data_IF_573776186230
#
_entry.id   IF_573776186230
#
_cell.length_a   1.000
_cell.length_b   1.000
_cell.length_c   1.000
_cell.angle_alpha   90.00
_cell.angle_beta   90.00
_cell.angle_gamma   90.00
#
_symmetry.space_group_name_H-M   'P 1'
#
loop_
_entity.id
_entity.type
_entity.pdbx_description
1 polymer ?
#
# COMPACT_ATOMS: atom_id res chain seq x y z
N UNK A 1 1.53 27.45 18.03
CA UNK A 1 1.57 26.65 16.46
C UNK A 1 1.82 25.19 16.64
N UNK A 2 0.68 24.32 16.25
CA UNK A 2 0.28 22.97 15.90
C UNK A 2 2.09 22.35 15.46
N UNK A 3 1.66 21.22 16.65
CA UNK A 3 3.01 20.33 16.42
C UNK A 3 2.82 19.42 15.15
N UNK A 4 1.95 18.87 15.01
CA UNK A 4 1.46 18.42 13.70
C UNK A 4 1.98 19.27 12.37
N UNK A 5 2.01 20.73 11.79
CA UNK A 5 2.27 21.30 11.44
C UNK A 5 3.56 20.78 10.51
N UNK A 6 4.69 20.44 11.61
CA UNK A 6 5.70 20.04 11.40
C UNK A 6 5.98 18.94 10.21
N UNK A 7 4.86 18.34 10.05
CA UNK A 7 5.39 17.48 8.84
C UNK A 7 4.52 17.27 7.31
N UNK A 8 4.09 19.28 7.53
CA UNK A 8 3.83 19.02 6.56
C UNK A 8 4.26 20.38 5.35
N UNK A 9 4.39 20.61 4.35
CA UNK A 9 4.46 21.79 3.70
C UNK A 9 3.05 22.59 3.00
N UNK A 10 3.24 23.88 3.94
CA UNK A 10 1.97 24.96 3.62
C UNK A 10 2.09 25.92 2.81
N UNK A 11 3.02 26.26 1.47
CA UNK A 11 3.48 27.10 0.75
C UNK A 11 2.16 26.99 0.07
N UNK A 12 1.81 25.99 -0.92
CA UNK A 12 0.12 25.52 -1.34
C UNK A 12 -0.61 24.99 -0.63
N UNK A 13 -1.75 25.00 -0.83
CA UNK A 13 -2.84 24.25 -0.33
C UNK A 13 -2.64 22.25 -0.64
N UNK A 14 -2.67 21.71 0.29
CA UNK A 14 -3.01 19.90 -0.07
C UNK A 14 -3.84 20.07 -0.61
N UNK A 15 -3.35 18.72 -1.45
CA UNK A 15 -4.39 17.88 -1.23
C UNK A 15 -4.78 16.73 -1.18
N UNK A 16 -5.85 15.73 -0.45
CA UNK A 16 -5.62 14.41 -0.37
C UNK A 16 -6.13 13.86 -1.58
N UNK A 17 -5.52 12.23 -1.76
CA UNK A 17 -5.29 11.53 -2.60
C UNK A 17 -5.44 10.18 -2.24
N UNK A 18 -6.08 9.29 -3.19
CA UNK A 18 -6.01 7.81 -2.51
C UNK A 18 -4.62 7.10 -2.85
N UNK A 19 -4.29 7.60 -3.70
CA UNK A 19 -2.89 7.24 -4.41
C UNK A 19 -1.58 7.88 -3.97
N UNK A 20 -1.64 9.15 -3.41
CA UNK A 20 -0.74 9.54 -2.80
C UNK A 20 -0.49 10.18 -1.69
N UNK A 21 -1.98 9.99 -0.97
CA UNK A 21 -1.91 10.38 0.45
C UNK A 21 -2.26 12.21 -0.15
N UNK A 22 -1.26 12.48 1.02
CA UNK A 22 -1.41 14.45 1.48
C UNK A 22 0.04 14.76 -0.30
N UNK A 23 -0.23 15.58 -0.82
CA UNK A 23 0.32 16.25 -1.88
C UNK A 23 2.01 16.76 -1.44
N UNK A 24 1.54 17.32 0.09
CA UNK A 24 2.35 18.14 0.86
C UNK A 24 3.06 17.66 1.93
N UNK A 25 2.64 16.47 2.21
CA UNK A 25 3.42 15.70 3.51
C UNK A 25 5.00 15.59 3.44
N UNK A 26 5.74 16.02 4.38
CA UNK A 26 6.73 15.85 4.44
C UNK A 26 7.85 14.34 4.71
N UNK A 27 6.78 12.83 4.87
CA UNK A 27 6.60 11.76 5.22
C UNK A 27 6.53 10.89 4.07
N UNK A 28 6.60 9.60 4.68
CA UNK A 28 5.69 8.61 3.85
C UNK A 28 4.97 8.28 4.22
N UNK A 29 3.65 7.97 3.18
CA UNK A 29 2.35 8.12 3.41
C UNK A 29 1.70 6.46 3.17
N UNK A 30 1.33 6.16 4.33
CA UNK A 30 0.53 4.99 4.32
C UNK A 30 -0.87 5.52 3.48
N UNK A 31 -1.54 4.96 2.22
CA UNK A 31 -2.75 5.32 1.13
C UNK A 31 -3.78 4.89 1.24
N UNK A 32 -4.61 4.92 0.24
CA UNK A 32 -5.68 3.90 0.44
C UNK A 32 -4.65 2.83 -0.87
N UNK A 33 -4.69 3.21 -1.72
CA UNK A 33 -3.43 2.71 -2.79
C UNK A 33 -2.67 0.96 -2.44
N UNK A 34 -2.18 2.03 -1.24
CA UNK A 34 -1.14 0.88 -0.37
C UNK A 34 -1.99 0.07 0.32
N UNK A 35 -3.09 0.62 1.07
CA UNK A 35 -4.20 -0.49 1.57
C UNK A 35 -4.56 -1.78 0.58
N UNK A 36 -5.22 -1.21 -0.46
CA UNK A 36 -5.55 -2.06 -1.78
C UNK A 36 -4.42 -3.00 -1.91
N UNK A 37 -3.24 -2.74 -2.24
CA UNK A 37 -2.74 -3.60 -2.67
C UNK A 37 -2.03 -4.54 -1.44
N UNK A 38 -1.46 -4.11 0.09
CA UNK A 38 -1.28 -5.03 1.70
C UNK A 38 -2.63 -5.99 1.29
N UNK A 39 -3.48 -5.39 0.92
CA UNK A 39 -4.64 -6.61 1.23
C UNK A 39 -4.97 -7.54 0.30
N UNK A 40 -4.27 -7.35 -0.95
CA UNK A 40 -4.18 -8.57 -1.91
C UNK A 40 -3.14 -9.29 -1.47
N UNK A 41 -2.15 -9.08 -1.24
CA UNK A 41 -1.02 -9.70 -0.72
C UNK A 41 -1.32 -10.68 0.95
N UNK A 42 -2.09 -10.12 1.46
CA UNK A 42 -2.42 -11.10 2.86
C UNK A 42 -3.78 -12.04 2.38
N UNK A 43 -4.36 -11.52 1.77
CA UNK A 43 -5.40 -12.55 1.16
C UNK A 43 -4.65 -13.51 0.36
N UNK A 44 -3.86 -13.40 -0.43
CA UNK A 44 -3.04 -14.24 -1.01
C UNK A 44 -2.52 -15.50 0.20
N UNK A 45 -1.68 -14.90 1.47
CA UNK A 45 -1.44 -15.71 2.03
C UNK A 45 -2.15 -17.17 2.82
N UNK A 46 -3.16 -15.79 3.13
CA UNK A 46 -4.84 -16.30 3.84
C UNK A 46 -5.16 -17.85 2.74
N UNK A 47 -5.29 -17.50 1.31
CA UNK A 47 -5.53 -18.60 0.74
C UNK A 47 -4.51 -19.78 0.56
N UNK A 48 -3.81 -19.71 1.01
CA UNK A 48 -2.18 -20.73 1.03
C UNK A 48 -2.39 -21.89 2.48
N UNK A 49 -3.35 -21.03 3.21
CA UNK A 49 -3.25 -21.27 4.54
C UNK A 49 -2.19 -21.05 5.65
N UNK A 50 -1.28 -19.72 5.00
CA UNK A 50 -0.03 -19.31 5.38
C UNK A 50 0.58 -18.85 6.75
N UNK A 51 0.50 -19.36 7.91
CA UNK A 51 1.01 -18.80 9.08
C UNK A 51 1.77 -17.66 9.32
N UNK A 52 1.04 -16.61 8.93
CA UNK A 52 2.10 -15.22 9.14
C UNK A 52 1.81 -14.27 10.95
N UNK A 53 2.02 -13.62 10.93
CA UNK A 53 2.01 -12.31 12.11
C UNK A 53 2.63 -11.01 11.70
N UNK A 54 1.68 -10.01 11.56
CA UNK A 54 2.35 -8.39 11.54
C UNK A 54 2.85 -7.74 12.97
N UNK A 55 4.14 -7.63 12.93
CA UNK A 55 4.51 -6.96 14.16
C UNK A 55 5.47 -5.59 13.58
N UNK A 56 5.98 -5.15 14.52
CA UNK A 56 7.04 -3.59 14.22
C UNK A 56 6.20 -2.12 13.72
N UNK A 57 6.44 -1.95 13.20
CA UNK A 57 5.56 -0.70 12.86
C UNK A 57 3.85 -0.56 12.43
N UNK A 58 3.86 -2.31 11.60
CA UNK A 58 2.73 -2.28 11.39
C UNK A 58 1.80 -2.33 12.27
N UNK A 59 2.23 -3.18 13.42
CA UNK A 59 1.78 -3.31 14.99
C UNK A 59 1.21 -1.93 15.82
N UNK A 60 2.16 -0.98 15.85
CA UNK A 60 1.96 -0.31 16.70
C UNK A 60 0.89 0.52 16.38
N UNK A 61 -0.01 1.39 15.17
CA UNK A 61 -0.67 1.87 14.74
C UNK A 61 -1.97 1.31 15.81
N UNK A 62 -1.79 -0.28 15.78
CA UNK A 62 -3.16 -0.95 16.24
C UNK A 62 -2.79 -0.90 17.89
N UNK A 63 -1.45 -1.07 18.17
CA UNK A 63 -1.90 -0.81 19.94
C UNK A 63 -2.14 0.91 20.65
N UNK A 64 -1.90 1.79 19.43
CA UNK A 64 -2.21 3.64 19.19
C UNK A 64 -3.69 3.42 19.70
N UNK A 65 -4.77 3.28 18.25
CA UNK A 65 -5.93 3.56 18.19
C UNK A 65 -6.52 2.52 16.96
N UNK A 66 -6.07 1.21 17.22
CA UNK A 66 -6.43 -0.11 16.06
C UNK A 66 -6.52 0.05 14.81
N UNK A 67 -5.44 1.50 13.92
CA UNK A 67 -5.17 2.05 12.46
C UNK A 67 -4.18 1.24 12.12
N UNK A 68 -4.03 1.41 11.18
CA UNK A 68 -2.17 1.81 10.40
C UNK A 68 -1.75 3.34 11.05
N UNK A 69 -0.75 3.37 10.83
CA UNK A 69 -0.25 4.95 11.34
C UNK A 69 -0.03 5.31 9.87
N UNK A 70 -0.37 6.63 10.02
CA UNK A 70 -0.54 7.23 8.54
C UNK A 70 0.59 7.22 8.27
N UNK A 71 1.82 7.26 8.63
CA UNK A 71 3.26 7.28 8.01
C UNK A 71 3.93 6.09 7.45
N UNK A 72 3.46 4.81 7.51
CA UNK A 72 4.13 3.51 7.67
C UNK A 72 4.88 3.57 5.61
N UNK A 73 5.69 3.15 5.45
CA UNK A 73 5.88 3.28 4.16
C UNK A 73 6.02 1.61 3.46
N UNK A 74 5.79 0.43 4.64
CA UNK A 74 5.65 -1.01 4.32
C UNK A 74 4.71 -1.11 5.49
N UNK A 75 4.52 -2.91 4.60
CA UNK A 75 4.44 -3.70 5.57
C UNK A 75 4.96 -4.43 6.88
N UNK A 76 4.85 -4.96 7.82
CA UNK A 76 6.01 -6.38 7.81
C UNK A 76 5.59 -7.08 8.73
N UNK A 77 5.51 -8.60 7.90
CA UNK A 77 4.84 -9.60 8.61
C UNK A 77 6.43 -10.73 9.13
N UNK A 78 6.32 -11.70 10.11
CA UNK A 78 7.18 -12.83 10.30
C UNK A 78 6.56 -13.93 9.93
N UNK A 79 7.37 -14.50 9.24
CA UNK A 79 7.18 -16.50 9.10
C UNK A 79 8.26 -16.85 9.51
N UNK A 80 7.62 -17.88 10.48
CA UNK A 80 8.45 -19.49 10.89
C UNK A 80 9.13 -19.97 10.06
N UNK A 81 10.16 -20.94 10.50
CA UNK A 81 10.97 -21.61 9.45
C UNK A 81 10.63 -22.65 8.98
N UNK A 82 9.61 -23.64 9.94
CA UNK A 82 8.48 -24.72 9.20
C UNK A 82 7.56 -24.43 7.69
N UNK A 83 7.52 -22.88 7.49
CA UNK A 83 6.64 -22.54 6.71
C UNK A 83 7.87 -21.92 5.46
N UNK A 84 8.63 -21.67 5.17
CA UNK A 84 9.57 -21.30 4.45
C UNK A 84 9.50 -22.05 3.35
N UNK A 85 10.30 -23.37 3.26
CA UNK A 85 10.53 -23.88 2.40
C UNK A 85 8.98 -23.91 1.55
N UNK A 86 7.36 -24.64 2.41
CA UNK A 86 6.05 -23.71 1.59
C UNK A 86 5.68 -22.77 0.86
N UNK A 87 6.47 -21.81 1.53
CA UNK A 87 6.32 -20.44 0.64
C UNK A 87 7.08 -19.82 -0.07
N UNK A 88 8.33 -20.60 0.02
CA UNK A 88 9.27 -20.61 -0.94
C UNK A 88 9.30 -21.00 -2.67
N UNK A 89 8.40 -22.44 -2.49
CA UNK A 89 7.48 -23.60 -3.75
C UNK A 89 6.79 -22.70 -3.92
N UNK A 90 5.88 -22.49 -3.35
CA UNK A 90 4.57 -22.41 -3.61
C UNK A 90 4.05 -20.81 -3.82
N UNK A 91 3.84 -20.14 -2.63
CA UNK A 91 3.28 -18.87 -2.49
C UNK A 91 3.95 -17.87 -2.82
N UNK A 92 5.16 -17.78 -3.01
CA UNK A 92 6.57 -17.18 -3.98
C UNK A 92 5.90 -16.76 -5.20
N UNK A 93 6.27 -17.97 -5.89
CA UNK A 93 5.58 -18.48 -7.62
C UNK A 93 3.98 -17.45 -7.75
N UNK A 94 3.46 -17.72 -6.71
CA UNK A 94 1.73 -17.59 -7.39
C UNK A 94 1.81 -15.84 -7.02
N UNK A 95 2.29 -15.41 -5.95
CA UNK A 95 2.55 -13.77 -5.77
C UNK A 95 3.29 -13.24 -7.19
N UNK A 96 4.62 -13.85 -8.41
CA UNK A 96 4.87 -13.46 -9.15
C UNK A 96 4.25 -13.85 -10.43
N UNK A 97 2.81 -14.47 -10.40
CA UNK A 97 2.03 -14.90 -11.46
C UNK A 97 1.26 -14.11 -11.08
N UNK A 98 1.12 -13.15 -9.91
CA UNK A 98 0.09 -12.07 -9.65
C UNK A 98 0.89 -10.96 -10.13
N UNK A 99 1.91 -10.87 -10.70
CA UNK A 99 2.78 -9.60 -11.48
C UNK A 99 3.19 -9.27 -9.75
N UNK A 100 3.60 -9.49 -8.58
CA UNK A 100 4.09 -9.42 -7.62
C UNK A 100 5.47 -9.37 -7.93
N UNK A 101 6.19 -8.25 -7.78
CA UNK A 101 7.57 -8.32 -7.57
C UNK A 101 8.39 -8.81 -5.96
N UNK A 102 8.72 -10.27 -6.30
CA UNK A 102 8.93 -10.82 -5.32
C UNK A 102 10.91 -11.65 -5.18
N UNK A 103 11.48 -10.43 -4.11
CA UNK A 103 12.92 -11.22 -4.38
C UNK A 103 13.26 -10.81 -2.61
N UNK A 104 14.55 -11.87 -2.43
CA UNK A 104 15.25 -11.69 -1.92
C UNK A 104 16.47 -10.97 -1.59
N UNK A 105 16.07 -9.48 -0.08
CA UNK A 105 17.19 -8.49 -0.42
C UNK A 105 18.64 -8.89 -0.29
N UNK A 106 19.51 -8.59 -1.15
CA UNK A 106 20.82 -8.75 -1.26
C UNK A 106 21.39 -9.39 -0.03
N UNK A 107 21.39 -7.85 0.79
CA UNK A 107 22.20 -8.03 1.91
C UNK A 107 21.76 -9.03 3.17
N UNK A 108 20.41 -9.33 3.06
CA UNK A 108 19.67 -10.69 3.49
C UNK A 108 19.16 -11.45 3.30
N UNK A 109 19.84 -11.95 2.19
CA UNK A 109 19.61 -13.42 1.10
C UNK A 109 19.61 -14.37 2.35
N UNK A 110 18.18 -15.38 2.04
CA UNK A 110 17.94 -16.25 2.94
C UNK A 110 17.54 -15.72 4.79
N UNK A 111 17.41 -14.76 4.64
CA UNK A 111 16.75 -13.95 6.04
C UNK A 111 15.33 -13.96 5.37
N UNK A 112 14.38 -13.39 4.59
CA UNK A 112 13.21 -13.10 3.73
C UNK A 112 13.05 -12.60 2.76
N UNK A 113 11.84 -12.06 1.93
CA UNK A 113 11.47 -11.85 0.78
C UNK A 113 10.90 -10.28 0.87
N UNK A 114 11.27 -8.99 0.01
CA UNK A 114 10.27 -8.05 -0.29
C UNK A 114 9.78 -8.69 -1.30
N UNK A 115 8.56 -7.77 -1.16
CA UNK A 115 6.80 -8.17 -2.01
C UNK A 115 6.33 -6.43 -2.71
N UNK A 116 6.73 -6.49 -3.44
CA UNK A 116 6.70 -5.36 -4.69
C UNK A 116 5.65 -5.22 -5.04
N UNK A 117 4.26 -4.22 -5.25
CA UNK A 117 4.17 -3.46 -6.24
C UNK A 117 3.99 -1.98 -6.50
N UNK A 118 3.41 -1.30 -7.58
CA UNK A 118 3.15 0.10 -7.86
C UNK A 118 4.25 0.50 -8.52
N UNK A 119 5.31 -0.02 -8.98
CA UNK A 119 6.67 -0.19 -9.27
C UNK A 119 6.29 0.90 -10.63
N UNK A 120 7.55 1.84 -10.63
CA UNK A 120 7.79 1.95 -12.48
C UNK A 120 9.31 2.56 -12.27
N UNK A 121 10.12 1.88 -13.03
CA UNK A 121 11.42 2.07 -12.96
C UNK A 121 12.40 2.05 -11.41
N UNK A 122 13.77 1.80 -11.17
CA UNK A 122 14.05 1.54 -10.32
C UNK A 122 14.07 2.56 -8.46
N UNK A 123 13.43 3.61 -8.27
CA UNK A 123 13.19 3.97 -7.60
C UNK A 123 12.31 4.08 -6.50
N UNK A 124 12.09 3.79 -5.41
CA UNK A 124 11.08 3.75 -4.52
C UNK A 124 9.92 4.29 -4.66
N UNK A 125 10.26 5.82 -5.25
CA UNK A 125 8.87 6.49 -5.37
C UNK A 125 8.70 7.10 -6.92
N UNK A 126 7.92 7.18 -7.15
CA UNK A 126 7.63 7.53 -8.63
C UNK A 126 6.68 8.84 -8.54
N UNK A 127 7.33 10.02 -9.56
CA UNK A 127 7.64 11.53 -9.33
C UNK A 127 5.85 10.95 -10.69
N UNK A 128 4.85 11.71 -10.02
CA UNK A 128 4.03 11.86 -11.41
C UNK A 128 3.24 13.30 -11.52
N UNK A 129 2.71 13.88 -12.73
CA UNK A 129 2.33 14.95 -12.67
C UNK A 129 0.76 14.84 -11.92
N UNK A 130 0.62 15.98 -10.87
CA UNK A 130 -0.64 16.40 -10.35
C UNK A 130 -1.32 17.85 -10.78
N UNK A 131 -0.66 18.55 -11.37
CA UNK A 131 -1.25 19.98 -11.84
C UNK A 131 -0.01 20.94 -12.15
N UNK A 132 -0.32 21.67 -12.51
CA UNK A 132 0.31 22.91 -13.59
C UNK A 132 1.79 22.96 -12.97
N UNK A 133 2.77 22.58 -12.74
CA UNK A 133 4.17 22.60 -12.07
C UNK A 133 3.62 21.96 -11.11
N UNK A 134 3.18 21.32 -10.51
CA UNK A 134 3.22 20.40 -9.05
C UNK A 134 3.94 19.14 -9.65
N UNK A 135 4.52 17.97 -9.36
CA UNK A 135 4.25 17.05 -9.50
C UNK A 135 4.19 16.07 -8.15
N UNK A 136 4.23 15.27 -7.69
CA UNK A 136 3.84 14.34 -6.76
C UNK A 136 4.49 12.74 -6.73
N UNK A 137 4.71 12.26 -5.33
CA UNK A 137 5.59 10.86 -5.44
C UNK A 137 4.09 9.72 -5.02
N UNK A 138 4.26 8.83 -5.82
CA UNK A 138 3.34 7.78 -5.42
C UNK A 138 4.38 6.88 -5.07
N UNK A 139 4.19 6.60 -3.56
CA UNK A 139 5.11 5.10 -3.05
C UNK A 139 4.48 3.99 -3.34
N UNK A 140 5.38 3.03 -3.31
CA UNK A 140 5.38 1.38 -3.64
C UNK A 140 5.22 1.35 -2.35
N UNK A 141 3.58 -0.11 -2.89
CA UNK A 141 3.63 -1.02 -1.83
C UNK A 141 4.82 -1.82 -1.15
N UNK A 142 4.44 -2.08 -0.16
CA UNK A 142 5.80 -3.00 0.16
C UNK A 142 5.55 -4.03 1.34
N UNK A 143 5.50 -5.25 1.18
CA UNK A 143 5.40 -5.94 1.99
C UNK A 143 6.35 -6.82 2.24
N UNK A 144 6.95 -6.89 3.49
CA UNK A 144 8.69 -7.54 3.97
C UNK A 144 8.17 -8.65 5.00
N UNK A 145 8.64 -10.08 4.49
CA UNK A 145 8.71 -10.87 4.93
C UNK A 145 9.32 -11.47 5.90
N UNK A 146 9.88 -11.54 6.73
CA UNK A 146 10.76 -11.66 7.47
C UNK A 146 10.77 -13.13 7.94
N UNK A 147 11.81 -14.40 8.11
CA UNK A 147 11.85 -15.12 8.17
C UNK A 147 12.42 -15.36 9.59
N UNK A 148 11.61 -16.08 10.34
CA UNK A 148 12.30 -16.05 11.82
C UNK A 148 12.35 -17.50 12.44
N UNK A 149 13.20 -17.64 13.44
CA UNK A 149 13.79 -18.66 13.45
C UNK A 149 13.51 -18.81 15.46
N UNK A 150 13.82 -19.85 16.43
CA UNK A 150 13.83 -19.66 17.56
C UNK A 150 15.49 -19.85 17.96
N UNK A 151 15.93 -18.93 18.55
CA UNK A 151 17.64 -19.54 19.28
C UNK A 151 16.84 -20.37 20.48
N UNK A 152 18.02 -21.34 21.28
CA UNK A 152 17.87 -22.06 22.28
C UNK A 152 17.73 -21.44 24.11
N UNK A 153 17.75 -20.10 23.96
CA UNK A 153 16.72 -19.45 24.80
C UNK A 153 15.60 -19.27 24.55
N UNK A 154 14.60 -19.35 23.15
CA UNK A 154 13.15 -18.95 23.10
C UNK A 154 12.99 -17.68 22.64
N UNK A 155 14.24 -17.15 21.97
CA UNK A 155 13.96 -15.52 21.89
C UNK A 155 13.66 -15.73 20.26
N UNK A 156 12.88 -15.08 18.86
CA UNK A 156 12.97 -14.70 17.53
C UNK A 156 14.38 -14.49 16.94
N UNK A 157 14.81 -15.12 16.25
CA UNK A 157 15.67 -14.70 15.71
C UNK A 157 15.74 -14.61 14.04
N UNK A 158 16.29 -13.92 13.22
CA UNK A 158 16.47 -13.86 11.88
C UNK A 158 17.41 -14.57 11.37
N UNK A 159 17.46 -15.75 10.38
CA UNK A 159 18.56 -16.24 9.86
C UNK A 159 19.71 -15.55 9.42
N UNK A 160 19.31 -14.92 8.98
CA UNK A 160 20.75 -13.34 8.48
C UNK A 160 20.78 -12.30 8.94
N UNK A 161 19.80 -12.18 10.18
CA UNK A 161 19.99 -10.97 11.52
C UNK A 161 19.36 -9.74 10.67
N UNK A 162 18.29 -9.81 9.67
CA UNK A 162 17.65 -8.95 9.30
C UNK A 162 16.33 -8.77 10.14
N UNK A 163 16.01 -7.51 10.28
CA UNK A 163 14.90 -6.45 11.41
C UNK A 163 15.64 -6.48 12.74
N UNK A 164 14.72 -5.76 13.88
CA UNK A 164 15.12 -5.47 15.16
C UNK A 164 14.86 -6.57 15.79
N UNK A 165 14.20 -7.42 15.76
CA UNK A 165 13.87 -8.69 17.08
C UNK A 165 15.29 -9.20 16.84
N UNK A 166 15.73 -9.53 15.65
CA UNK A 166 16.82 -9.98 16.03
C UNK A 166 18.35 -9.78 16.75
N UNK A 167 18.16 -8.88 17.73
CA UNK A 167 18.77 -8.13 18.51
C UNK A 167 18.50 -7.83 19.78
N UNK A 168 17.02 -8.25 20.05
CA UNK A 168 15.69 -7.47 20.67
C UNK A 168 15.65 -8.02 22.02
N UNK A 169 15.80 -9.89 21.60
CA UNK A 169 15.21 -11.11 22.76
C UNK A 169 13.57 -10.87 22.41
N UNK A 170 13.16 -11.10 21.73
CA UNK A 170 11.45 -11.21 21.92
C UNK A 170 11.31 -12.24 21.80
N UNK A 171 10.73 -13.15 23.12
CA UNK A 171 10.05 -14.16 23.25
C UNK A 171 9.41 -15.31 22.17
N UNK A 172 9.53 -16.22 21.73
CA UNK A 172 8.86 -16.81 20.85
C UNK A 172 7.30 -17.02 21.66
N UNK A 173 7.30 -17.38 22.64
CA UNK A 173 5.82 -17.74 23.17
C UNK A 173 5.03 -15.99 22.93
N UNK A 174 5.78 -15.58 22.96
CA UNK A 174 4.91 -13.84 22.83
C UNK A 174 4.33 -13.80 20.95
N UNK A 175 4.41 -14.54 19.81
CA UNK A 175 3.68 -14.75 18.91
C UNK A 175 2.55 -15.22 18.71
N UNK A 176 2.63 -17.06 18.63
CA UNK A 176 1.60 -17.65 18.34
C UNK A 176 0.77 -18.03 19.33
N UNK A 177 -0.63 -18.17 19.28
CA UNK A 177 -0.97 -18.53 18.05
C UNK A 177 -1.50 -17.03 17.59
N UNK A 178 -1.34 -16.15 18.25
CA UNK A 178 -1.14 -14.66 17.39
C UNK A 178 -2.64 -14.29 17.63
N UNK A 179 -3.29 -13.00 17.62
CA UNK A 179 -4.41 -12.50 18.14
C UNK A 179 -4.86 -12.01 16.39
N UNK A 180 -6.16 -12.40 16.35
CA UNK A 180 -6.94 -12.35 15.29
C UNK A 180 -7.42 -10.25 15.32
N UNK A 181 -7.32 -10.02 14.70
CA UNK A 181 -7.79 -8.07 14.67
C UNK A 181 -8.14 -7.85 13.22
N UNK A 182 -9.34 -7.10 13.50
CA UNK A 182 -9.48 -6.16 11.81
C UNK A 182 -9.03 -4.82 12.02
N UNK A 183 -8.38 -4.85 11.38
CA UNK A 183 -7.41 -3.47 10.92
C UNK A 183 -8.33 -2.77 9.89
N UNK A 184 -8.81 -1.49 9.54
CA UNK A 184 -9.65 -0.94 8.66
C UNK A 184 -10.15 -1.53 7.68
N UNK A 185 -10.74 -2.89 7.90
CA UNK A 185 -12.08 -3.28 7.39
C UNK A 185 -11.50 -4.46 6.43
N UNK A 186 -10.03 -5.03 7.29
CA UNK A 186 -9.66 -6.53 6.78
C UNK A 186 -9.23 -6.69 7.99
N UNK A 187 -9.31 -8.21 7.92
CA UNK A 187 -8.30 -9.12 9.33
C UNK A 187 -7.38 -9.68 8.79
N UNK A 188 -6.09 -9.63 9.91
CA UNK A 188 -4.58 -10.13 10.09
C UNK A 188 -4.70 -10.67 11.36
N UNK A 189 -3.21 -10.91 11.41
CA UNK A 189 -2.84 -11.85 13.05
C UNK A 189 -1.98 -11.00 13.46
N UNK A 190 -1.81 -10.26 14.71
CA UNK A 190 -0.31 -9.76 15.49
C UNK A 190 -0.04 -10.96 15.95
N UNK A 191 1.29 -10.68 17.12
CA UNK A 191 1.39 -11.21 18.10
C UNK A 191 0.59 -11.91 19.88
N UNK A 192 0.80 -12.72 19.95
CA UNK A 192 -0.48 -12.72 20.93
C UNK A 192 -0.03 -12.03 22.52
N UNK A 193 0.88 -11.71 22.27
CA UNK A 193 1.81 -10.45 23.21
C UNK A 193 1.99 -9.69 22.60
N UNK A 194 1.31 -8.32 21.49
CA UNK A 194 1.91 -7.63 20.99
C UNK A 194 2.13 -6.13 21.55
N UNK A 195 1.36 -6.06 22.35
CA UNK A 195 1.26 -4.81 23.71
C UNK A 195 2.67 -4.65 24.43
N UNK A 196 3.41 -5.80 24.63
CA UNK A 196 4.59 -6.27 25.18
C UNK A 196 5.48 -6.21 24.36
N UNK A 197 5.35 -6.74 23.06
CA UNK A 197 6.40 -6.44 22.16
C UNK A 197 6.57 -5.25 21.78
N UNK A 198 5.65 -4.24 21.71
CA UNK A 198 5.70 -2.61 21.01
C UNK A 198 6.32 -2.14 22.26
N UNK A 199 5.89 -2.52 23.72
CA UNK A 199 6.67 -1.61 24.68
C UNK A 199 8.17 -2.13 24.51
N UNK A 200 8.37 -3.27 24.22
CA UNK A 200 9.76 -3.97 24.81
C UNK A 200 10.67 -2.87 23.51
N UNK A 201 10.28 -2.90 22.08
CA UNK A 201 10.59 -2.89 21.03
C UNK A 201 10.74 -1.11 20.89
N UNK A 202 9.79 -0.13 20.97
CA UNK A 202 9.72 1.15 21.10
C UNK A 202 9.01 1.86 22.06
N UNK A 203 9.21 1.14 23.03
CA UNK A 203 9.29 1.64 24.62
C UNK A 203 7.10 2.30 24.90
N UNK A 204 7.30 3.40 25.81
CA UNK A 204 5.83 3.79 25.81
C UNK A 204 5.41 4.45 24.54
N UNK A 205 4.70 3.86 23.66
CA UNK A 205 4.28 4.27 22.20
C UNK A 205 2.85 5.90 22.53
N UNK A 206 1.90 5.28 23.61
CA UNK A 206 1.11 6.36 24.33
C UNK A 206 1.95 7.12 24.51
N UNK A 207 2.31 7.33 25.32
CA UNK A 207 2.85 8.53 26.08
C UNK A 207 4.00 9.19 25.34
N UNK A 208 4.85 9.01 24.21
CA UNK A 208 5.70 9.40 23.62
C UNK A 208 5.43 9.10 21.97
N UNK A 209 5.39 10.54 21.09
CA UNK A 209 5.37 10.42 19.72
C UNK A 209 6.29 10.87 18.83
N UNK A 210 7.15 9.43 18.03
CA UNK A 210 7.98 9.54 17.12
C UNK A 210 6.95 9.26 15.36
N UNK A 211 7.66 10.13 14.87
CA UNK A 211 7.42 10.11 13.15
C UNK A 211 8.99 9.85 13.03
N UNK A 212 8.82 8.82 12.25
CA UNK A 212 10.28 8.55 11.55
C UNK A 212 10.02 7.16 10.84
N UNK A 213 11.03 7.13 9.62
CA UNK A 213 10.96 5.93 8.65
C UNK A 213 12.65 6.01 8.22
N UNK A 214 12.83 4.92 7.56
CA UNK A 214 14.87 4.52 7.29
C UNK A 214 15.48 5.25 7.50
N UNK A 215 15.61 5.53 8.85
CA UNK A 215 16.37 6.66 9.33
C UNK A 215 16.52 7.95 9.77
N UNK A 216 15.84 8.46 9.46
CA UNK A 216 14.99 10.20 9.12
C UNK A 216 14.07 10.16 10.00
N UNK A 217 13.89 11.45 11.47
CA UNK A 217 12.99 11.40 12.14
C UNK A 217 12.35 12.72 12.11
N UNK A 218 10.91 13.41 11.16
CA UNK A 218 10.28 14.48 11.00
C UNK A 218 9.80 14.99 12.57
N UNK A 219 9.38 14.34 12.96
CA UNK A 219 8.99 14.82 14.40
C UNK A 219 9.27 13.57 15.61
N UNK A 220 9.84 14.03 17.00
CA UNK A 220 10.29 13.67 17.89
C UNK A 220 9.16 14.20 18.99
N UNK A 221 8.57 13.93 19.73
CA UNK A 221 7.98 14.47 21.24
C UNK A 221 7.95 13.82 22.32
N UNK A 222 9.09 13.73 23.09
CA UNK A 222 8.74 12.73 24.60
C UNK A 222 7.61 13.53 25.37
N UNK A 223 6.88 12.66 26.04
CA UNK A 223 5.95 13.32 26.96
C UNK A 223 4.62 13.54 26.56
N UNK A 224 4.71 13.36 25.10
CA UNK A 224 3.34 13.92 23.99
C UNK A 224 2.28 12.77 23.95
N UNK A 225 1.30 12.81 24.65
CA UNK A 225 0.15 11.80 24.19
C UNK A 225 -0.28 11.37 23.15
N UNK A 226 -0.28 10.21 22.94
CA UNK A 226 -0.79 9.94 21.18
C UNK A 226 -2.47 10.62 21.07
N UNK A 227 -2.87 10.12 21.96
CA UNK A 227 -4.43 11.22 21.20
C UNK A 227 -4.21 13.09 21.03
N UNK A 228 -3.48 13.15 22.00
CA UNK A 228 -3.31 14.56 21.85
C UNK A 228 -2.54 15.05 20.42
N UNK A 229 -1.71 14.35 20.13
CA UNK A 229 -0.86 14.80 18.94
C UNK A 229 -2.06 14.10 17.69
N UNK A 230 -3.14 13.08 17.80
CA UNK A 230 -3.82 12.61 16.46
C UNK A 230 -4.54 13.31 16.67
N UNK A 231 -5.07 14.36 17.54
CA UNK A 231 -5.98 15.22 17.34
C UNK A 231 -5.70 16.38 16.65
N UNK A 232 -4.04 17.05 17.25
CA UNK A 232 -3.69 18.02 16.61
C UNK A 232 -2.79 17.94 14.85
N UNK A 233 -3.04 16.28 14.51
CA UNK A 233 -2.56 16.05 13.20
C UNK A 233 -4.15 15.48 12.20
N UNK A 234 -5.29 15.57 13.10
CA UNK A 234 -6.51 15.50 12.58
C UNK A 234 -6.87 17.19 11.90
N UNK A 235 -6.72 18.24 13.24
CA UNK A 235 -7.39 19.17 13.05
C UNK A 235 -6.33 19.86 12.03
N UNK A 236 -5.33 19.94 11.66
CA UNK A 236 -4.31 20.20 10.51
C UNK A 236 -4.58 19.91 9.27
N UNK A 237 -4.57 18.89 9.02
CA UNK A 237 -5.44 17.83 7.98
C UNK A 237 -6.60 18.53 7.61
N UNK A 238 -7.84 18.82 8.47
CA UNK A 238 -8.97 19.03 8.11
C UNK A 238 -8.87 20.76 7.79
N UNK A 239 -8.44 21.67 8.28
CA UNK A 239 -7.70 22.65 8.01
C UNK A 239 -7.29 23.42 6.78
N UNK A 240 -6.38 22.47 6.15
CA UNK A 240 -5.11 22.90 5.42
C UNK A 240 -4.93 21.93 4.28
N UNK A 241 -6.01 20.99 4.54
CA UNK A 241 -6.43 19.92 2.67
C UNK A 241 -7.75 19.94 2.29
N UNK A 242 -7.75 20.04 0.79
CA UNK A 242 -8.71 19.87 0.09
C UNK A 242 -8.79 18.35 -0.24
N UNK A 243 -9.98 17.92 -0.78
CA UNK A 243 -10.75 16.00 -1.15
C UNK A 243 -10.31 16.35 -2.34
N UNK A 244 -10.27 17.70 -3.24
CA UNK A 244 -10.66 18.16 -4.59
C UNK A 244 -9.30 18.56 -5.30
N UNK A 245 -8.76 18.55 -6.89
CA UNK A 245 -7.81 18.90 -7.57
C UNK A 245 -8.19 20.32 -7.47
N UNK A 246 -6.86 21.44 -8.01
CA UNK A 246 -7.66 22.34 -8.24
C UNK A 246 -8.31 23.31 -8.84
N UNK A 247 -8.43 22.66 -10.30
CA UNK A 247 -9.58 22.73 -10.97
C UNK A 247 -11.20 22.34 -10.70
N UNK A 248 -11.23 21.74 -9.34
CA UNK A 248 -12.42 21.52 -9.48
C UNK A 248 -13.09 21.39 -7.11
N UNK A 249 -14.38 22.03 -7.44
CA UNK A 249 -14.68 21.81 -5.86
C UNK A 249 -15.82 21.18 -5.59
N UNK A 250 -16.89 20.72 -4.92
CA UNK A 250 -18.16 19.98 -4.43
C UNK A 250 -18.81 20.23 -5.20
N UNK A 251 -19.05 21.41 -5.91
CA UNK A 251 -20.19 22.74 -6.50
C UNK A 251 -20.11 21.77 -7.77
N UNK A 252 -18.75 22.05 -8.35
CA UNK A 252 -18.68 21.87 -10.21
C UNK A 252 -18.75 20.30 -10.13
N UNK A 253 -18.37 19.51 -9.15
CA UNK A 253 -19.00 17.84 -8.81
C UNK A 253 -20.37 17.69 -9.04
N UNK A 254 -21.23 18.02 -7.93
CA UNK A 254 -22.37 18.43 -7.94
C UNK A 254 -22.89 18.51 -9.38
N UNK A 255 -22.62 19.74 -9.97
CA UNK A 255 -23.11 19.97 -11.10
C UNK A 255 -22.42 18.92 -12.29
N UNK A 256 -22.13 18.29 -12.96
CA UNK A 256 -21.05 16.92 -13.24
C UNK A 256 -22.45 16.47 -13.80
N UNK A 257 -22.72 16.34 -14.71
CA UNK A 257 -23.79 15.30 -15.26
C UNK A 257 -22.85 14.56 -16.66
N UNK A 258 -22.57 13.05 -16.22
CA UNK A 258 -22.25 12.51 -17.53
C UNK A 258 -22.56 11.87 -18.52
N UNK A 259 -22.55 12.38 -20.01
CA UNK A 259 -22.83 12.02 -21.43
C UNK A 259 -22.54 10.71 -21.58
N UNK A 260 -23.78 9.82 -21.65
CA UNK A 260 -23.28 8.62 -22.25
C UNK A 260 -22.78 8.11 -23.40
N UNK A 261 -21.59 7.86 -23.96
CA UNK A 261 -20.62 7.47 -24.81
C UNK A 261 -20.00 8.36 -25.10
N UNK A 262 -20.07 9.42 -24.72
CA UNK A 262 -19.25 10.63 -24.50
C UNK A 262 -17.65 10.44 -23.92
N UNK A 263 -16.81 10.18 -24.90
CA UNK A 263 -15.55 10.02 -24.78
C UNK A 263 -14.61 11.24 -24.71
N UNK A 264 -13.49 10.95 -23.79
CA UNK A 264 -12.23 11.64 -23.06
C UNK A 264 -11.15 10.98 -23.33
N UNK A 265 -10.18 11.44 -24.07
CA UNK A 265 -9.15 10.51 -24.83
C UNK A 265 -7.60 11.83 -23.13
N UNK A 266 -6.89 11.04 -22.54
CA UNK A 266 -6.12 11.82 -21.83
C UNK A 266 -4.72 11.84 -22.92
N UNK A 267 -3.65 13.03 -22.99
CA UNK A 267 -2.47 13.51 -23.30
C UNK A 267 -1.45 12.46 -22.43
N UNK A 268 -0.67 12.04 -23.23
CA UNK A 268 0.57 11.59 -22.61
C UNK A 268 1.50 12.49 -21.55
N UNK A 269 2.13 12.80 -19.92
CA UNK A 269 2.22 13.48 -19.10
C UNK A 269 1.35 14.14 -18.55
N UNK A 270 -0.14 14.22 -19.47
CA UNK A 270 -1.15 15.28 -18.74
C UNK A 270 -1.11 15.16 -17.31
N UNK A 271 -1.62 16.23 -16.77
CA UNK A 271 -1.96 16.05 -14.87
C UNK A 271 -3.16 15.62 -14.71
N UNK A 272 -3.16 15.07 -13.44
CA UNK A 272 -4.46 14.76 -12.57
C UNK A 272 -5.98 15.94 -12.78
N UNK A 273 -5.25 16.97 -12.50
CA UNK A 273 -5.74 18.60 -12.78
C UNK A 273 -6.31 18.72 -13.61
N UNK A 274 -5.53 18.52 -14.88
CA UNK A 274 -6.11 18.87 -16.17
C UNK A 274 -7.20 17.73 -16.70
N UNK A 275 -6.70 16.38 -16.57
CA UNK A 275 -7.54 15.47 -16.26
C UNK A 275 -8.82 15.97 -15.89
N UNK A 276 -8.92 15.75 -15.09
CA UNK A 276 -10.44 16.11 -14.01
C UNK A 276 -10.78 17.40 -15.04
N UNK A 277 -10.41 18.48 -15.03
CA UNK A 277 -11.09 19.77 -16.01
C UNK A 277 -11.77 19.21 -16.95
N UNK A 278 -10.82 18.85 -17.86
CA UNK A 278 -11.30 18.06 -19.30
C UNK A 278 -12.69 17.18 -19.16
N UNK A 279 -12.85 16.23 -17.92
CA UNK A 279 -14.04 15.69 -17.93
C UNK A 279 -15.25 16.81 -17.43
N UNK A 280 -15.15 17.49 -16.30
CA UNK A 280 -15.84 18.47 -15.98
C UNK A 280 -16.59 19.16 -17.26
N UNK A 281 -15.92 19.51 -18.17
CA UNK A 281 -16.21 20.23 -19.89
C UNK A 281 -16.76 19.50 -20.70
N UNK A 282 -16.44 18.11 -20.68
CA UNK A 282 -16.94 17.68 -21.85
C UNK A 282 -18.16 17.00 -21.42
N UNK A 283 -18.24 16.75 -19.99
CA UNK A 283 -19.33 15.68 -19.16
C UNK A 283 -19.07 14.06 -19.91
N UNK A 284 -17.66 13.93 -20.49
CA UNK A 284 -17.36 12.50 -20.64
C UNK A 284 -17.84 11.55 -19.40
N UNK A 285 -18.66 10.17 -20.01
CA UNK A 285 -18.95 8.88 -19.18
C UNK A 285 -17.92 8.22 -19.56
N UNK A 286 -16.79 7.83 -20.20
CA UNK A 286 -15.45 7.40 -21.03
C UNK A 286 -14.32 8.17 -20.76
N UNK A 287 -13.34 7.71 -20.06
CA UNK A 287 -11.69 7.88 -20.16
C UNK A 287 -11.36 7.07 -20.59
N UNK A 288 -10.01 7.54 -21.96
CA UNK A 288 -8.31 6.93 -22.07
C UNK A 288 -8.12 7.38 -21.95
N UNK A 289 -7.13 6.57 -20.75
CA UNK A 289 -5.85 7.25 -20.15
C UNK A 289 -4.76 6.80 -21.29
N UNK A 290 -4.26 7.66 -21.97
CA UNK A 290 -2.90 7.14 -23.54
C UNK A 290 -1.57 6.62 -22.83
N UNK A 291 -1.43 6.79 -21.11
CA UNK A 291 -0.15 6.89 -21.08
C UNK A 291 -0.36 5.77 -19.59
N UNK A 292 0.49 5.14 -19.47
CA UNK A 292 0.60 3.91 -18.07
C UNK A 292 0.64 4.02 -17.12
N UNK A 293 1.26 5.38 -17.05
CA UNK A 293 1.22 6.11 -15.65
C UNK A 293 0.67 6.74 -15.10
N UNK A 294 -0.37 7.22 -15.79
CA UNK A 294 -1.49 7.71 -15.76
C UNK A 294 -2.84 7.01 -14.73
N UNK A 295 -2.52 5.37 -14.47
CA UNK A 295 -3.26 4.45 -14.19
C UNK A 295 -3.37 4.65 -12.98
N UNK A 296 -2.25 5.28 -11.89
CA UNK A 296 -1.67 5.52 -10.59
C UNK A 296 -3.51 6.65 -10.09
N UNK A 297 -3.78 7.19 -11.34
CA UNK A 297 -4.71 8.15 -10.85
C UNK A 297 -6.14 7.37 -11.14
N UNK A 298 -6.00 5.98 -11.37
CA UNK A 298 -7.65 5.13 -12.02
C UNK A 298 -8.54 5.94 -10.17
N UNK A 299 -8.04 5.06 -8.98
CA UNK A 299 -8.57 5.36 -7.79
C UNK A 299 -9.34 6.85 -7.24
N UNK A 300 -8.63 7.79 -7.89
CA UNK A 300 -8.84 8.92 -7.38
C UNK A 300 -9.90 9.85 -8.78
N UNK A 301 -9.83 8.90 -9.47
CA UNK A 301 -10.93 9.57 -10.82
C UNK A 301 -12.37 8.12 -10.65
N UNK A 302 -11.98 7.19 -10.37
CA UNK A 302 -13.22 6.75 -9.81
C UNK A 302 -13.90 7.36 -8.51
N UNK A 303 -12.84 7.65 -7.45
CA UNK A 303 -13.60 8.58 -6.50
C UNK A 303 -14.07 10.01 -6.53
N UNK A 304 -14.13 10.67 -7.60
CA UNK A 304 -14.62 11.84 -8.05
C UNK A 304 -15.47 11.60 -8.82
N UNK A 305 -15.53 10.43 -9.86
CA UNK A 305 -16.86 10.52 -11.36
C UNK A 305 -17.02 8.73 -10.42
N UNK A 306 -17.66 8.27 -9.54
CA UNK A 306 -18.02 7.02 -9.68
C UNK A 306 -18.19 5.71 -10.70
N UNK A 307 -19.31 6.65 -11.59
CA UNK A 307 -19.99 6.12 -12.87
C UNK A 307 -18.54 5.96 -14.17
N UNK A 308 -17.66 7.03 -13.91
CA UNK A 308 -16.70 6.72 -15.30
C UNK A 308 -16.14 5.73 -15.41
N UNK A 309 -16.13 5.22 -16.93
CA UNK A 309 -15.51 3.85 -17.29
C UNK A 309 -14.44 4.53 -17.55
N UNK A 310 -13.32 3.38 -16.92
CA UNK A 310 -11.55 4.08 -17.70
C UNK A 310 -11.36 2.64 -18.16
N UNK A 311 -10.55 3.56 -18.97
CA UNK A 311 -9.82 2.33 -20.02
C UNK A 311 -8.12 2.97 -20.22
N UNK A 312 -7.53 1.98 -19.99
CA UNK A 312 -6.20 2.20 -19.69
C UNK A 312 -4.88 1.48 -20.64
N UNK A 313 -4.01 2.45 -20.84
CA UNK A 313 -2.77 1.74 -22.40
C UNK A 313 -1.71 1.33 -21.17
N UNK A 314 -1.14 0.54 -21.95
CA UNK A 314 0.18 0.11 -21.01
C UNK A 314 1.19 -0.21 -21.71
N UNK A 315 2.69 0.25 -22.07
CA UNK A 315 3.64 0.03 -23.36
C UNK A 315 4.77 -1.21 -22.41
N UNK A 316 4.73 -1.28 -21.10
CA UNK A 316 5.90 -2.37 -20.98
C UNK A 316 5.27 -3.09 -19.55
N UNK A 317 5.88 -4.51 -18.92
CA UNK A 317 5.56 -5.62 -18.07
C UNK A 317 5.11 -5.16 -17.00
N UNK A 318 5.50 -4.22 -16.33
CA UNK A 318 5.10 -3.16 -15.21
C UNK A 318 3.70 -2.58 -14.86
N UNK A 319 3.71 -1.71 -16.09
CA UNK A 319 2.03 -0.82 -16.68
C UNK A 319 1.23 -2.06 -16.51
N UNK A 320 1.28 -3.28 -17.17
CA UNK A 320 0.35 -4.31 -17.45
C UNK A 320 0.08 -5.12 -15.36
N UNK A 321 0.82 -5.50 -15.17
CA UNK A 321 1.02 -6.04 -13.58
C UNK A 321 0.14 -4.61 -12.42
N UNK A 322 0.50 -3.66 -13.00
CA UNK A 322 -0.45 -2.29 -12.23
C UNK A 322 -1.69 -2.49 -12.76
N UNK A 323 -2.03 -2.36 -14.15
CA UNK A 323 -3.26 -2.37 -14.50
C UNK A 323 -4.01 -3.76 -14.22
N UNK A 324 -3.22 -4.59 -13.67
CA UNK A 324 -4.22 -5.64 -13.05
C UNK A 324 -4.08 -5.90 -11.81
N UNK A 325 -3.87 -5.24 -10.99
CA UNK A 325 -3.84 -4.94 -9.38
C UNK A 325 -4.82 -3.94 -9.15
N UNK A 326 -4.89 -3.21 -10.12
CA UNK A 326 -5.71 -1.89 -10.00
C UNK A 326 -7.15 -2.20 -10.91
N UNK A 327 -7.19 -3.95 -10.95
CA UNK A 327 -8.59 -4.08 -11.79
C UNK A 327 -9.98 -3.57 -11.69
N UNK A 328 -10.17 -3.64 -10.17
CA UNK A 328 -11.52 -2.67 -9.60
C UNK A 328 -11.58 -1.26 -9.74
N UNK A 329 -10.55 -0.72 -10.84
CA UNK A 329 -10.88 0.93 -11.10
C UNK A 329 -10.69 1.23 -12.08
N UNK A 330 -10.27 0.21 -13.26
CA UNK A 330 -9.86 0.55 -14.48
C UNK A 330 -10.89 -0.53 -15.03
N UNK A 331 -11.95 -0.12 -16.53
CA UNK A 331 -12.88 -0.78 -16.74
C UNK A 331 -12.27 -1.99 -17.97
N UNK A 332 -11.16 -1.04 -18.82
CA UNK A 332 -10.59 -1.56 -19.80
C UNK A 332 -9.55 -1.58 -20.11
N UNK A 333 -8.38 -2.47 -20.42
CA UNK A 333 -7.34 -1.83 -21.25
C UNK A 333 -7.13 -2.06 -22.47
N UNK A 334 -5.45 -1.73 -23.18
CA UNK A 334 -5.43 -1.99 -24.14
C UNK A 334 -3.51 -1.91 -24.31
N UNK A 335 -2.84 -2.55 -25.16
CA UNK A 335 -1.59 -2.64 -25.15
C UNK A 335 -1.44 -2.60 -26.89
N UNK A 336 -0.21 -2.14 -27.82
CA UNK A 336 0.40 -2.78 -29.13
C UNK A 336 1.25 -3.62 -29.07
N UNK A 337 1.29 -4.30 -27.57
CA UNK A 337 1.64 -5.21 -27.53
C UNK A 337 1.39 -6.35 -27.37
N UNK A 338 0.83 -7.40 -28.21
CA UNK A 338 -0.20 -8.58 -27.68
C UNK A 338 1.00 -9.67 -26.38
N UNK A 339 2.21 -9.64 -26.61
CA UNK A 339 2.92 -10.37 -25.22
C UNK A 339 2.52 -9.71 -24.06
N UNK A 340 2.28 -8.45 -24.04
CA UNK A 340 1.82 -7.47 -22.86
C UNK A 340 0.64 -7.77 -22.55
N UNK A 341 -0.04 -7.60 -23.54
CA UNK A 341 -1.51 -7.97 -23.21
C UNK A 341 -1.91 -9.77 -22.59
N UNK A 342 -1.49 -10.61 -23.18
CA UNK A 342 -1.40 -12.03 -22.71
C UNK A 342 -0.53 -12.38 -21.15
N UNK A 343 0.19 -11.33 -20.94
CA UNK A 343 0.56 -11.03 -19.54
C UNK A 343 -0.02 -10.48 -18.12
N UNK A 344 -0.93 -9.40 -19.13
CA UNK A 344 -1.91 -8.66 -18.25
C UNK A 344 -2.94 -9.78 -18.24
N UNK A 345 -3.46 -10.45 -18.41
CA UNK A 345 -4.39 -11.53 -18.48
C UNK A 345 -4.47 -12.81 -17.79
N UNK A 346 -2.90 -13.24 -17.71
CA UNK A 346 -2.20 -14.42 -17.26
C UNK A 346 -2.42 -13.90 -15.91
N UNK A 347 -2.47 -12.59 -15.62
CA UNK A 347 -1.83 -12.17 -14.20
C UNK A 347 -3.22 -11.86 -13.51
N UNK A 348 -4.16 -11.40 -14.48
CA UNK A 348 -5.54 -10.48 -14.14
C UNK A 348 -6.27 -12.48 -13.66
N UNK A 349 -5.86 -13.63 -14.63
CA UNK A 349 -6.77 -14.89 -14.29
C UNK A 349 -6.06 -15.09 -12.89
N UNK A 350 -5.25 -15.42 -12.41
CA UNK A 350 -4.45 -15.89 -11.32
C UNK A 350 -5.19 -14.58 -10.06
N UNK A 351 -5.35 -13.64 -9.77
CA UNK A 351 -6.24 -12.55 -9.18
C UNK A 351 -7.14 -13.12 -9.43
N UNK A 352 -8.18 -13.24 -10.37
CA UNK A 352 -9.86 -13.98 -10.36
C UNK A 352 -9.99 -15.51 -9.47
N UNK A 353 -8.65 -16.22 -9.54
CA UNK A 353 -8.46 -17.31 -8.94
C UNK A 353 -8.93 -17.21 -6.97
N UNK A 354 -8.07 -16.29 -7.30
CA UNK A 354 -7.97 -15.57 -5.71
C UNK A 354 -9.58 -15.16 -5.22
N UNK A 355 -9.98 -14.11 -5.61
CA UNK A 355 -11.76 -13.83 -5.16
C UNK A 355 -12.35 -15.16 -5.43
N UNK A 356 -12.28 -16.44 -6.07
CA UNK A 356 -12.96 -17.67 -6.20
C UNK A 356 -13.07 -18.39 -4.77
N UNK A 357 -11.75 -18.04 -4.66
CA UNK A 357 -11.17 -19.25 -3.45
C UNK A 357 -10.54 -20.43 -4.12
N UNK A 358 -10.30 -20.20 -5.33
CA UNK A 358 -9.99 -22.12 -6.24
C UNK A 358 -8.06 -22.38 -6.15
N UNK A 359 -7.81 -21.82 -4.92
CA UNK A 359 -6.53 -21.93 -4.48
C UNK A 359 -6.37 -22.85 -3.97
N UNK A 360 -7.15 -23.47 -3.29
CA UNK A 360 -6.93 -24.05 -1.99
C UNK A 360 -6.88 -25.39 -2.42
N UNK A 361 -7.56 -25.85 -3.28
CA UNK A 361 -7.82 -27.31 -4.24
C UNK A 361 -6.38 -28.18 -4.55
N UNK A 362 -5.88 -27.70 -5.26
CA UNK A 362 -4.14 -28.05 -6.01
C UNK A 362 -2.95 -28.45 -4.39
N UNK A 363 -3.20 -26.98 -3.45
CA UNK A 363 -2.13 -27.58 -2.42
C UNK A 363 -2.60 -28.60 -1.77
N UNK A 364 -3.89 -28.91 -1.45
CA UNK A 364 -4.17 -29.54 -0.19
C UNK A 364 -3.85 -31.34 -0.54
N UNK A 365 -2.97 -31.63 -2.31
CA UNK A 365 -2.95 -32.71 -2.84
C UNK A 365 -1.68 -32.62 -2.90
N UNK A 366 -0.80 -31.63 -2.27
CA UNK A 366 0.99 -31.84 -2.08
C UNK A 366 1.08 -32.00 -1.19
N UNK A 367 0.06 -32.21 0.07
CA UNK A 367 0.84 -32.13 1.39
C UNK A 367 -0.07 -33.86 2.10
N UNK A 368 -0.31 -34.43 1.23
CA UNK A 368 -1.06 -35.77 1.91
C UNK A 368 -0.30 -36.63 1.21
#
# INVERSE_FOLDING_TARGET
>A
MSVASRLFDFSAPAVRTDAVGYTHAKYAQYTRLSQHIYTQVLQIFDAFELPYYLFAGSALGYVRNGTMLPWIDDLDVILFEEHIPYFEAEVVPFLKACGFNCFAPRQFQGGGFHILAMQQGGKRDLTIPFADGVDVSVPWAQVDVFYTTVDENGFLRNPKGWGLYDKKDVPADWVAPGVEVELEGWKTRLFSKYEEDILKEYGDVLNNVLVASHGRVFLNRPNMKWDDFETDFRAVVAETTTEYPPCCDVGRLEAFTARPGQLCVSEPGQSFDAIVAQLLETGASELHLAEGVQTFWAMDLKRLFPSLRIRAVFGDEREAYRAAHMRSFIDDVSSEDPDLLAKYEACLAQMTRLDRGDIGAAAAESVS
#
